data_IF_808241887005
#
_entry.id   IF_808241887005
#
_cell.length_a   1.000
_cell.length_b   1.000
_cell.length_c   1.000
_cell.angle_alpha   90.00
_cell.angle_beta   90.00
_cell.angle_gamma   90.00
#
_symmetry.space_group_name_H-M   'P 1'
#
loop_
_entity.id
_entity.type
_entity.pdbx_description
1 polymer ?
#
# COMPACT_ATOMS: atom_id res chain seq x y z
N UNK A 1 -8.71 22.93 -22.45
CA UNK A 1 -7.38 21.77 -22.37
C UNK A 1 -7.64 20.78 -23.34
N UNK A 2 -9.00 20.18 -23.38
CA UNK A 2 -8.84 19.14 -24.55
C UNK A 2 -8.69 17.98 -23.66
N UNK A 3 -8.32 17.71 -22.35
CA UNK A 3 -8.14 16.46 -21.49
C UNK A 3 -9.36 15.54 -21.45
N UNK A 4 -9.19 14.37 -21.57
CA UNK A 4 -10.90 13.68 -20.70
C UNK A 4 -10.79 13.67 -19.43
N UNK A 5 -12.30 13.47 -18.58
CA UNK A 5 -12.84 14.13 -17.51
C UNK A 5 -11.75 13.27 -16.43
N UNK A 6 -11.07 12.03 -16.49
CA UNK A 6 -10.35 10.93 -15.96
C UNK A 6 -8.78 11.46 -15.94
N UNK A 7 -8.49 12.70 -16.67
CA UNK A 7 -7.09 12.73 -17.11
C UNK A 7 -6.98 14.87 -16.45
N UNK A 8 -8.06 15.02 -15.98
CA UNK A 8 -8.38 16.41 -15.54
C UNK A 8 -8.20 16.33 -14.01
N UNK A 9 -7.01 16.03 -13.56
CA UNK A 9 -6.69 15.33 -11.97
C UNK A 9 -5.16 16.35 -11.89
N UNK A 10 -5.11 16.64 -10.92
CA UNK A 10 -4.01 17.70 -9.88
C UNK A 10 -3.85 17.12 -8.64
N UNK A 11 -2.94 16.59 -8.36
CA UNK A 11 -2.33 16.25 -7.02
C UNK A 11 -1.33 17.18 -6.74
N UNK A 12 -1.03 17.37 -5.06
CA UNK A 12 -0.53 18.43 -4.29
C UNK A 12 0.42 17.53 -3.40
N UNK A 13 1.51 17.67 -3.51
CA UNK A 13 2.67 17.43 -2.24
C UNK A 13 3.70 18.45 -1.41
N UNK A 14 3.49 18.57 -0.34
CA UNK A 14 3.93 19.91 0.43
C UNK A 14 4.63 19.58 1.68
N UNK A 15 5.79 19.70 1.57
CA UNK A 15 6.75 19.60 3.06
C UNK A 15 7.18 20.76 3.43
N UNK A 16 8.08 21.00 4.38
CA UNK A 16 8.79 21.95 4.76
C UNK A 16 8.95 22.85 3.96
N UNK A 17 9.87 22.48 3.19
CA UNK A 17 10.92 23.28 2.00
C UNK A 17 10.19 23.07 0.60
N UNK A 18 9.49 22.19 0.54
CA UNK A 18 9.23 21.90 -1.25
C UNK A 18 7.75 22.17 -1.43
N UNK A 19 7.22 22.61 -2.61
CA UNK A 19 6.11 22.14 -2.83
C UNK A 19 6.02 21.63 -4.28
N UNK A 20 5.38 20.64 -4.47
CA UNK A 20 5.21 20.02 -5.87
C UNK A 20 3.64 19.68 -6.38
N UNK A 21 3.07 19.72 -7.35
CA UNK A 21 2.03 19.34 -8.01
C UNK A 21 2.56 18.60 -9.25
N UNK A 22 1.58 17.74 -9.74
CA UNK A 22 1.47 16.79 -10.61
C UNK A 22 0.18 17.27 -11.17
N UNK A 23 -0.05 17.52 -12.31
CA UNK A 23 -1.35 17.15 -13.11
C UNK A 23 -1.59 15.91 -13.94
N UNK A 24 -2.35 15.47 -14.13
CA UNK A 24 -2.73 14.47 -15.16
C UNK A 24 -2.56 14.69 -16.63
N UNK A 25 -3.03 13.91 -17.58
CA UNK A 25 -3.33 14.98 -19.27
C UNK A 25 -1.43 15.25 -19.67
N UNK A 26 -0.58 14.78 -19.49
CA UNK A 26 0.49 15.21 -19.54
C UNK A 26 0.91 16.37 -19.94
N UNK A 27 0.95 17.15 -18.47
CA UNK A 27 1.62 18.63 -18.57
C UNK A 27 2.53 18.34 -17.58
N UNK A 28 4.00 19.09 -17.38
CA UNK A 28 4.75 19.33 -16.78
C UNK A 28 4.45 19.52 -15.54
N UNK A 29 4.83 18.75 -14.36
CA UNK A 29 5.36 19.27 -13.12
C UNK A 29 5.51 20.64 -12.83
N UNK A 30 4.70 21.05 -11.70
CA UNK A 30 5.49 22.48 -11.09
C UNK A 30 6.02 22.59 -9.48
N UNK A 31 7.40 23.24 -9.32
CA UNK A 31 7.93 22.81 -8.20
C UNK A 31 8.77 23.82 -7.33
N UNK A 32 8.25 24.69 -6.18
CA UNK A 32 8.21 25.56 -5.37
C UNK A 32 9.38 25.34 -4.69
N UNK A 33 10.69 25.86 -4.11
CA UNK A 33 11.04 25.93 -3.71
C UNK A 33 10.90 27.21 -1.84
N UNK A 34 9.78 26.39 -0.96
CA UNK A 34 9.32 27.53 -0.06
C UNK A 34 10.24 28.16 1.20
N UNK A 35 11.40 27.82 0.74
CA UNK A 35 12.77 28.33 1.60
C UNK A 35 12.75 29.40 1.52
N UNK A 36 13.36 29.72 -0.05
CA UNK A 36 14.20 30.59 -0.72
C UNK A 36 13.01 31.50 -1.41
N UNK A 37 11.47 30.96 -1.52
CA UNK A 37 10.34 31.46 -2.80
C UNK A 37 9.50 31.42 -1.70
N UNK A 38 8.61 31.95 -0.77
CA UNK A 38 7.41 31.66 0.03
C UNK A 38 6.47 32.29 -0.57
N UNK A 39 6.73 32.93 -1.62
CA UNK A 39 5.64 33.38 -2.32
C UNK A 39 5.26 32.78 -3.75
N UNK A 40 5.99 31.99 -3.79
CA UNK A 40 5.70 30.79 -5.15
C UNK A 40 5.68 31.05 -6.29
N UNK A 41 6.72 32.16 -6.59
CA UNK A 41 6.32 32.98 -8.14
C UNK A 41 6.88 32.20 -9.01
N UNK A 42 8.53 30.99 -8.37
CA UNK A 42 9.49 30.79 -9.50
C UNK A 42 9.45 29.41 -9.33
N UNK A 43 8.99 28.75 -10.90
CA UNK A 43 8.61 27.36 -11.04
C UNK A 43 9.48 26.56 -11.63
N UNK A 44 10.50 25.83 -10.57
CA UNK A 44 11.83 25.01 -10.39
C UNK A 44 11.27 23.84 -11.22
N UNK A 45 9.98 23.54 -12.05
CA UNK A 45 9.23 21.94 -12.33
C UNK A 45 9.79 21.64 -13.57
N UNK A 46 10.67 22.37 -14.54
CA UNK A 46 11.00 21.80 -15.75
C UNK A 46 12.98 22.39 -15.75
N UNK A 47 12.75 22.51 -14.47
CA UNK A 47 14.57 22.82 -14.18
C UNK A 47 15.21 21.48 -14.24
N UNK A 48 16.44 21.36 -15.16
CA UNK A 48 16.93 19.65 -14.41
C UNK A 48 18.05 19.75 -13.50
N UNK A 49 18.30 20.30 -13.04
CA UNK A 49 19.06 21.25 -11.88
C UNK A 49 18.04 20.43 -10.62
N UNK A 50 16.70 20.56 -10.94
CA UNK A 50 15.96 19.65 -9.32
C UNK A 50 15.60 18.55 -9.94
N UNK A 51 15.69 17.59 -10.68
CA UNK A 51 15.42 16.36 -11.50
C UNK A 51 15.15 15.65 -10.26
N UNK A 52 16.36 15.55 -9.11
CA UNK A 52 16.12 14.66 -7.79
C UNK A 52 15.48 15.15 -6.91
N UNK A 53 15.11 16.49 -6.56
CA UNK A 53 13.79 17.05 -6.13
C UNK A 53 12.50 16.32 -6.33
N UNK A 54 12.13 16.45 -8.01
CA UNK A 54 11.06 16.27 -8.14
C UNK A 54 10.86 14.48 -8.06
N UNK A 55 11.77 13.64 -7.96
CA UNK A 55 12.20 12.41 -7.95
C UNK A 55 11.54 12.21 -6.37
N UNK A 56 12.25 12.81 -5.69
CA UNK A 56 11.80 12.39 -4.34
C UNK A 56 10.53 13.35 -3.81
N UNK A 57 10.08 14.24 -4.24
CA UNK A 57 8.32 14.73 -4.48
C UNK A 57 7.33 13.55 -4.88
N UNK A 58 8.10 12.65 -6.08
CA UNK A 58 7.01 11.80 -6.89
C UNK A 58 6.96 10.52 -5.95
N UNK A 59 8.50 10.53 -4.74
CA UNK A 59 8.16 8.94 -3.97
C UNK A 59 7.30 9.47 -3.12
N UNK A 60 7.27 10.38 -2.46
CA UNK A 60 6.29 10.89 -1.40
C UNK A 60 5.15 10.82 -1.86
N UNK A 61 4.74 11.40 -2.94
CA UNK A 61 3.47 11.57 -3.33
C UNK A 61 2.79 9.84 -4.01
N UNK A 62 3.76 8.94 -4.52
CA UNK A 62 3.24 7.75 -4.40
C UNK A 62 3.23 6.71 -3.27
N UNK A 63 4.09 7.00 -2.30
CA UNK A 63 3.82 6.43 -0.95
C UNK A 63 2.32 6.62 -0.71
N UNK A 64 1.96 8.28 -0.50
CA UNK A 64 0.67 8.24 0.06
C UNK A 64 -0.41 7.70 -0.97
N UNK A 65 -0.48 7.55 -2.11
CA UNK A 65 -1.55 7.01 -3.34
C UNK A 65 -1.54 5.85 -2.70
N UNK A 66 -0.33 4.90 -2.19
CA UNK A 66 -0.40 3.52 -2.01
C UNK A 66 -0.83 3.31 -0.94
N UNK A 67 -1.25 3.62 -0.12
CA UNK A 67 -2.08 3.96 1.62
C UNK A 67 -3.03 2.99 1.51
N UNK A 68 -3.33 1.97 2.05
CA UNK A 68 -5.08 1.30 2.25
C UNK A 68 -6.23 1.94 2.89
N UNK A 69 -6.47 3.21 2.26
CA UNK A 69 -7.00 4.07 2.99
C UNK A 69 -8.37 3.84 2.76
N UNK A 70 -8.98 2.66 2.43
CA UNK A 70 -9.99 1.85 2.09
C UNK A 70 -10.45 0.83 3.05
N UNK A 71 -9.77 0.66 3.99
CA UNK A 71 -9.50 -0.48 4.71
C UNK A 71 -9.53 -0.18 6.43
N UNK A 72 -10.94 0.39 6.26
CA UNK A 72 -12.00 1.22 7.62
C UNK A 72 -12.56 0.06 8.52
N UNK A 73 -12.76 -1.15 8.38
CA UNK A 73 -13.45 -1.90 8.80
C UNK A 73 -12.48 -2.52 10.01
N UNK A 74 -11.01 -3.09 9.97
CA UNK A 74 -10.34 -3.62 10.56
C UNK A 74 -9.30 -3.06 11.11
N UNK A 75 -8.82 -2.81 12.73
CA UNK A 75 -7.22 -1.55 12.75
C UNK A 75 -6.46 -2.92 12.44
N UNK A 76 -5.12 -1.95 12.29
CA UNK A 76 -4.08 -2.99 12.39
C UNK A 76 -4.10 -3.62 13.67
N UNK A 77 -4.39 -2.97 15.04
CA UNK A 77 -3.83 -3.88 16.17
C UNK A 77 -4.92 -5.45 15.47
N UNK A 78 -5.96 -5.37 15.19
CA UNK A 78 -7.01 -6.24 15.03
C UNK A 78 -6.30 -7.45 14.05
N UNK A 79 -5.81 -6.84 13.08
CA UNK A 79 -4.95 -7.91 12.19
C UNK A 79 -3.81 -8.43 12.74
N UNK A 80 -3.01 -7.85 13.36
CA UNK A 80 -1.98 -8.09 14.45
C UNK A 80 -2.55 -9.60 14.86
N UNK A 81 -3.18 -9.14 15.90
CA UNK A 81 -3.59 -10.34 16.71
C UNK A 81 -4.52 -11.64 16.08
N UNK A 82 -4.86 -11.44 14.70
CA UNK A 82 -5.47 -12.47 13.80
C UNK A 82 -4.37 -13.50 13.47
N UNK A 83 -3.32 -13.07 13.35
CA UNK A 83 -1.92 -13.37 12.53
C UNK A 83 -1.80 -14.89 13.88
N UNK A 84 -2.07 -16.04 12.83
CA UNK A 84 -1.83 -17.01 13.53
C UNK A 84 -2.88 -17.94 13.89
N UNK A 85 -4.00 -17.14 14.23
CA UNK A 85 -5.41 -17.74 14.86
C UNK A 85 -6.13 -19.01 13.88
N UNK A 86 -5.71 -18.81 12.72
CA UNK A 86 -6.36 -19.89 11.71
C UNK A 86 -5.61 -21.36 12.36
N UNK A 87 -4.65 -21.42 12.51
CA UNK A 87 -4.06 -22.98 12.48
C UNK A 87 -4.95 -23.79 13.40
N UNK A 88 -4.95 -23.09 14.91
CA UNK A 88 -5.93 -23.83 15.74
C UNK A 88 -7.87 -23.16 15.47
N UNK A 89 -8.40 -23.48 14.35
CA UNK A 89 -9.53 -23.26 13.63
C UNK A 89 -9.25 -24.55 12.61
N UNK A 90 -8.45 -25.36 12.59
CA UNK A 90 -8.25 -26.93 11.98
C UNK A 90 -7.93 -26.43 10.45
N UNK A 91 -7.32 -24.71 10.04
CA UNK A 91 -6.48 -24.91 8.77
C UNK A 91 -5.66 -25.75 9.04
N UNK A 92 -4.83 -26.25 8.06
CA UNK A 92 -3.42 -26.86 8.26
C UNK A 92 -3.24 -27.16 7.10
N UNK A 93 -2.13 -26.47 6.20
CA UNK A 93 -1.80 -26.34 4.85
C UNK A 93 -0.38 -26.47 5.01
N UNK A 94 -0.14 -27.50 3.19
CA UNK A 94 1.25 -27.84 3.52
C UNK A 94 2.09 -29.03 4.33
N UNK A 95 1.00 -29.53 5.57
CA UNK A 95 1.59 -30.41 6.24
C UNK A 95 1.43 -31.99 5.38
N UNK A 96 2.28 -32.69 5.14
CA UNK A 96 2.40 -34.09 4.22
C UNK A 96 1.75 -35.43 5.34
N UNK A 97 2.52 -35.19 6.36
CA UNK A 97 2.51 -35.89 7.22
C UNK A 97 2.58 -35.45 8.71
N UNK A 98 2.06 -36.11 10.40
CA UNK A 98 1.47 -35.89 11.11
C UNK A 98 2.49 -35.30 12.16
N UNK A 99 3.42 -35.63 11.96
CA UNK A 99 5.00 -35.76 12.64
C UNK A 99 5.70 -33.86 12.20
N UNK A 100 4.90 -33.56 11.20
CA UNK A 100 5.73 -32.26 10.50
C UNK A 100 4.85 -30.86 11.55
N UNK A 101 3.74 -31.13 12.23
CA UNK A 101 3.25 -30.18 12.49
C UNK A 101 3.30 -30.62 13.99
N UNK A 102 2.63 -29.88 15.11
CA UNK A 102 2.45 -30.02 16.28
C UNK A 102 0.86 -31.02 16.42
N UNK A 103 0.95 -32.28 17.14
CA UNK A 103 -0.15 -32.91 17.52
C UNK A 103 -1.49 -32.20 17.98
N UNK A 104 -1.06 -30.68 18.79
CA UNK A 104 -2.24 -30.16 19.08
C UNK A 104 -3.50 -29.76 17.96
N UNK A 105 -2.71 -29.16 16.94
CA UNK A 105 -2.87 -28.87 15.51
C UNK A 105 -3.99 -29.84 14.63
N UNK A 106 -3.71 -31.63 15.39
CA UNK A 106 -4.35 -32.28 14.49
C UNK A 106 -5.24 -33.16 15.32
N UNK A 107 -5.25 -33.24 16.57
CA UNK A 107 -6.41 -33.64 17.35
C UNK A 107 -7.37 -33.69 16.47
N UNK A 108 -7.61 -33.01 16.10
CA UNK A 108 -9.60 -33.26 15.42
C UNK A 108 -9.70 -33.93 13.86
N UNK A 109 -8.41 -34.50 13.24
CA UNK A 109 -7.76 -35.25 11.75
C UNK A 109 -7.21 -36.79 12.51
N UNK A 110 -7.36 -36.64 13.31
CA UNK A 110 -6.80 -37.44 14.08
C UNK A 110 -8.00 -39.12 14.31
N UNK A 111 -8.14 -40.03 14.21
CA UNK A 111 -8.56 -41.23 14.65
C UNK A 111 -9.39 -42.00 13.27
N UNK A 112 -10.64 -42.70 13.82
CA UNK A 112 -11.03 -43.67 12.74
C UNK A 112 -12.27 -42.72 12.46
N UNK A 113 -12.32 -42.75 10.59
CA UNK A 113 -13.40 -41.94 10.16
C UNK A 113 -15.01 -42.87 10.72
N UNK A 114 -15.53 -41.25 10.78
CA UNK A 114 -17.11 -41.50 11.04
C UNK A 114 -18.02 -42.20 9.93
N UNK A 115 -17.36 -42.39 8.72
CA UNK A 115 -18.49 -43.23 7.49
C UNK A 115 -17.35 -43.54 6.76
N UNK A 116 -17.36 -44.72 6.08
CA UNK A 116 -16.66 -45.29 5.17
C UNK A 116 -17.67 -45.85 4.23
N UNK A 117 -17.25 -45.30 2.92
CA UNK A 117 -18.52 -44.78 1.82
C UNK A 117 -17.43 -46.23 0.86
N UNK A 118 -16.45 -46.43 1.15
CA UNK A 118 -16.42 -47.70 0.17
C UNK A 118 -17.19 -48.73 0.46
N UNK A 119 -17.42 -49.39 -1.13
CA UNK A 119 -17.99 -50.55 -1.12
C UNK A 119 -16.77 -52.07 -0.56
#
# INVERSE_FOLDING_TARGET
LGVAPRDARLFMMRDARWKFIHAEGGFAPMLFDLDSDPDELIDLGRDPAYAAVRDACYDKLFSWARRPSQRTTVSDQQLIDRRGKSRRKGIVLGVNAADEIDAELLEKYQGKARQSHGE
#
